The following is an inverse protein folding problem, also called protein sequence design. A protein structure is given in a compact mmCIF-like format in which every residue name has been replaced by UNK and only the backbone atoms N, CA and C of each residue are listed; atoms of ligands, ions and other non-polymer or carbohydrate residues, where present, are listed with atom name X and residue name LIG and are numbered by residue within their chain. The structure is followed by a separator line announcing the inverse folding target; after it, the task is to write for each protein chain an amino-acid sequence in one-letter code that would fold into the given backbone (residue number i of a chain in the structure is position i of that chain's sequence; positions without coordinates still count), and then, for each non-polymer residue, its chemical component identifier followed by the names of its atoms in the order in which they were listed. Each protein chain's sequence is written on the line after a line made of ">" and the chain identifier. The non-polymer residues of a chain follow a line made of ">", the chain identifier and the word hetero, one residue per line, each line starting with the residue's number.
data_IF_906997989828
#
_entry.id   IF_906997989828
#
_cell.length_a   1.000
_cell.length_b   1.000
_cell.length_c   1.000
_cell.angle_alpha   90.00
_cell.angle_beta   90.00
_cell.angle_gamma   90.00
#
_symmetry.space_group_name_H-M   'P 1'
#
loop_
_entity.id
_entity.type
_entity.pdbx_description
1 polymer ?
#
# COMPACT_ATOMS: atom_id res chain seq x y z
N UNK A 1 -7.62 11.48 6.31
CA UNK A 1 -6.07 11.16 5.96
C UNK A 1 -5.84 10.28 6.75
N UNK A 2 -5.17 9.57 5.71
CA UNK A 2 -4.07 8.08 6.61
C UNK A 2 -3.00 8.36 6.76
N UNK A 3 -2.22 8.01 7.82
CA UNK A 3 -0.91 8.41 8.15
C UNK A 3 0.05 7.14 8.00
N UNK A 4 0.86 7.03 7.07
CA UNK A 4 1.49 5.20 7.23
C UNK A 4 2.75 5.35 7.40
N UNK A 5 3.23 4.80 8.75
CA UNK A 5 4.90 4.72 9.02
C UNK A 5 5.51 3.67 9.03
N UNK A 6 6.55 3.47 8.01
CA UNK A 6 7.47 2.35 7.13
C UNK A 6 8.76 2.65 7.62
N UNK A 7 9.34 1.32 7.96
CA UNK A 7 11.19 1.04 8.35
C UNK A 7 11.43 1.80 6.34
N UNK A 8 12.39 1.79 6.70
CA UNK A 8 13.22 2.21 5.21
C UNK A 8 13.24 1.15 4.39
N UNK A 9 13.37 -0.32 4.79
CA UNK A 9 13.19 -1.36 4.23
C UNK A 9 11.66 -1.64 3.61
N UNK A 10 10.90 -1.62 4.94
CA UNK A 10 9.54 -1.92 4.19
C UNK A 10 8.87 -0.30 3.35
N UNK A 11 9.44 0.49 3.61
CA UNK A 11 9.21 2.08 2.46
C UNK A 11 9.35 1.06 0.46
N UNK A 12 11.17 0.40 0.75
CA UNK A 12 11.29 0.22 -0.92
C UNK A 12 10.68 -0.50 -1.46
N UNK A 13 10.20 -1.98 0.07
CA UNK A 13 9.10 -2.81 -0.81
C UNK A 13 7.74 -2.78 -0.84
N UNK A 14 6.98 -1.81 -0.36
CA UNK A 14 6.01 -1.08 -0.45
C UNK A 14 5.77 -0.31 -2.33
N UNK A 15 6.79 0.02 -2.11
CA UNK A 15 7.06 1.15 -3.23
C UNK A 15 7.72 0.23 -4.56
N UNK A 16 7.82 -1.26 -4.71
CA UNK A 16 7.74 -2.36 -5.46
C UNK A 16 6.20 -2.48 -5.78
N UNK A 17 5.45 -2.80 -4.97
CA UNK A 17 4.49 -3.89 -4.80
C UNK A 17 3.68 -3.19 -5.65
N UNK A 18 2.92 -1.51 -4.54
CA UNK A 18 2.48 -0.74 -5.10
C UNK A 18 2.38 -0.53 -6.79
N UNK A 19 3.79 -0.49 -7.21
CA UNK A 19 3.68 0.05 -8.75
C UNK A 19 3.29 -1.41 -9.30
N UNK A 20 4.11 -2.35 -9.18
CA UNK A 20 3.37 -3.87 -9.67
C UNK A 20 1.59 -3.84 -9.62
N UNK A 21 0.87 -3.46 -8.32
CA UNK A 21 -0.37 -3.65 -8.11
C UNK A 21 -0.58 -2.54 -9.52
N UNK A 22 -0.38 -1.02 -9.33
CA UNK A 22 -1.02 -0.02 -10.03
C UNK A 22 -0.54 -0.42 -11.55
N UNK A 23 0.12 -1.83 -11.87
CA UNK A 23 0.60 -1.51 -13.36
C UNK A 23 -0.69 -2.59 -14.02
N UNK A 24 -0.61 -3.59 -12.53
CA UNK A 24 -1.65 -4.81 -13.19
C UNK A 24 -3.05 -4.33 -13.26
N UNK A 25 -3.17 -3.21 -12.45
CA UNK A 25 -5.07 -2.82 -12.19
C UNK A 25 -4.90 -2.24 -13.36
N UNK A 26 -4.23 -0.97 -13.64
CA UNK A 26 -4.50 -0.05 -14.63
C UNK A 26 -3.84 -0.08 -16.54
N UNK A 27 -2.91 -1.55 -16.44
CA UNK A 27 -2.02 -1.64 -17.53
C UNK A 27 -2.90 -2.51 -18.07
N UNK A 28 -3.98 -3.26 -17.80
CA UNK A 28 -4.63 -4.45 -18.25
C UNK A 28 -6.28 -3.74 -18.78
N UNK A 29 -6.73 -2.89 -18.15
CA UNK A 29 -7.99 -2.07 -18.03
C UNK A 29 -7.57 -1.09 -19.41
N UNK A 30 -8.96 -1.16 -20.06
CA UNK A 30 -8.74 -0.42 -21.36
C UNK A 30 -9.32 0.91 -20.59
N UNK A 31 -8.95 1.98 -21.31
CA UNK A 31 -9.26 3.35 -20.56
C UNK A 31 -10.69 4.23 -19.97
N UNK A 32 -11.30 3.53 -20.90
CA UNK A 32 -13.02 3.24 -20.16
C UNK A 32 -13.34 1.97 -19.45
N UNK A 33 -12.77 1.36 -19.12
CA UNK A 33 -12.89 0.05 -17.68
C UNK A 33 -12.19 0.57 -17.03
N UNK A 34 -11.17 1.63 -16.68
CA UNK A 34 -10.58 1.68 -15.64
C UNK A 34 -11.55 1.64 -13.91
N UNK A 35 -10.87 0.82 -13.00
CA UNK A 35 -11.39 0.66 -11.89
C UNK A 35 -11.83 1.78 -11.32
N UNK A 36 -13.24 2.29 -10.62
CA UNK A 36 -13.61 2.91 -9.29
C UNK A 36 -11.99 3.54 -8.74
N UNK A 37 -11.54 3.09 -8.30
CA UNK A 37 -10.30 3.39 -7.62
C UNK A 37 -9.01 3.63 -8.11
N UNK A 38 -9.18 4.04 -9.87
CA UNK A 38 -8.10 4.37 -10.43
C UNK A 38 -7.49 5.90 -10.08
N UNK A 39 -7.90 6.36 -9.21
CA UNK A 39 -7.58 7.50 -8.72
C UNK A 39 -6.33 7.77 -7.39
N UNK A 40 -7.31 6.53 -7.10
CA UNK A 40 -6.20 5.51 -5.27
C UNK A 40 -5.33 4.77 -5.85
N UNK A 41 -5.28 4.27 -7.19
CA UNK A 41 -3.95 3.76 -7.38
C UNK A 41 -2.92 4.83 -8.02
N UNK A 42 -3.55 5.96 -8.73
CA UNK A 42 -2.05 6.75 -9.24
C UNK A 42 -1.95 7.14 -8.30
N UNK A 43 -2.21 7.62 -6.82
CA UNK A 43 -2.30 8.59 -5.52
C UNK A 43 -0.78 7.52 -5.16
N UNK A 44 -1.24 6.22 -4.95
CA UNK A 44 -0.45 5.15 -4.21
C UNK A 44 0.89 5.29 -4.80
N UNK A 45 0.76 5.03 -6.58
CA UNK A 45 2.05 5.03 -7.54
C UNK A 45 3.18 6.62 -7.20
N UNK A 46 2.03 7.43 -6.83
CA UNK A 46 2.70 9.04 -6.42
C UNK A 46 3.74 9.45 -5.14
N UNK A 47 3.39 8.41 -4.47
CA UNK A 47 3.16 8.84 -2.73
C UNK A 47 4.51 7.41 -2.63
N UNK A 48 4.36 6.18 -3.20
CA UNK A 48 5.30 5.42 -2.89
C UNK A 48 6.59 5.26 -3.65
N UNK A 49 6.75 5.78 -5.15
CA UNK A 49 7.48 6.10 -6.32
C UNK A 49 8.78 6.46 -5.97
N UNK A 50 8.64 7.51 -5.19
CA UNK A 50 10.57 8.21 -4.47
C UNK A 50 10.76 7.45 -3.43
N UNK A 51 10.64 6.71 -3.05
CA UNK A 51 10.91 5.20 -1.92
C UNK A 51 11.45 4.49 -1.83
N UNK A 52 12.00 4.20 -3.69
CA UNK A 52 12.38 2.46 -4.29
C UNK A 52 13.74 2.30 -3.65
N UNK A 53 13.99 3.78 -3.40
CA UNK A 53 15.84 3.56 -2.66
C UNK A 53 16.08 4.60 -1.65
N UNK A 54 14.98 4.62 -0.88
CA UNK A 54 15.15 5.34 0.57
C UNK A 54 15.85 3.94 1.69
N UNK A 55 16.64 5.02 2.31
CA UNK A 55 17.64 4.51 3.20
C UNK A 55 17.06 4.93 4.09
N UNK A 56 16.12 5.68 4.77
CA UNK A 56 15.15 6.08 6.10
C UNK A 56 13.62 5.80 6.13
N UNK A 57 13.58 5.69 7.69
CA UNK A 57 12.00 5.80 7.87
C UNK A 57 11.13 6.70 7.08
N UNK A 58 10.00 6.11 6.49
CA UNK A 58 8.95 7.29 5.37
C UNK A 58 7.83 7.29 6.62
N UNK A 59 7.58 8.17 6.52
CA UNK A 59 6.12 9.09 6.90
C UNK A 59 5.52 9.06 5.31
N UNK A 60 4.04 8.46 4.93
CA UNK A 60 3.28 8.67 3.82
C UNK A 60 1.88 9.00 3.92
N UNK A 61 1.49 10.19 4.13
CA UNK A 61 0.05 10.70 3.82
C UNK A 61 -0.76 10.43 2.58
N UNK A 62 -1.85 9.22 3.02
CA UNK A 62 -2.74 8.60 1.74
C UNK A 62 -4.13 9.14 2.19
N UNK A 63 -4.84 9.51 1.03
CA UNK A 63 -6.11 9.78 1.05
C UNK A 63 -6.86 8.49 1.39
N UNK A 64 -8.32 8.97 2.33
CA UNK A 64 -9.03 7.63 2.93
C UNK A 64 -9.43 6.16 1.56
N UNK A 65 -9.77 6.41 0.47
CA UNK A 65 -9.78 6.00 -0.73
C UNK A 65 -8.30 4.97 -0.86
N UNK A 66 -6.82 5.67 -1.42
CA UNK A 66 -5.83 5.15 -1.43
C UNK A 66 -5.48 3.97 -0.15
N UNK A 67 -5.82 4.64 0.88
CA UNK A 67 -5.22 3.69 2.22
C UNK A 67 -6.66 2.76 1.90
N UNK A 68 -7.86 2.51 1.66
CA UNK A 68 -8.41 1.31 1.54
C UNK A 68 -8.19 0.14 0.49
N UNK A 69 -7.85 1.05 -0.50
CA UNK A 69 -7.41 0.37 -1.60
C UNK A 69 -5.98 -0.63 -1.47
N UNK A 70 -4.85 0.18 -0.65
CA UNK A 70 -3.71 -0.93 0.05
C UNK A 70 -4.09 -1.73 0.51
N UNK A 71 -4.62 -1.27 1.67
CA UNK A 71 -5.44 -2.28 2.59
C UNK A 71 -6.03 -3.36 1.84
N UNK A 72 -7.01 -3.23 0.84
CA UNK A 72 -8.03 -4.63 0.46
C UNK A 72 -6.78 -5.60 -0.43
N UNK A 73 -5.77 -4.55 -1.31
CA UNK A 73 -4.54 -5.70 -2.14
C UNK A 73 -3.84 -6.32 -0.90
N UNK A 74 -3.44 -5.72 0.28
CA UNK A 74 -2.53 -6.12 0.74
C UNK A 74 -3.51 -7.51 2.19
N UNK A 75 -4.67 -7.65 2.11
CA UNK A 75 -5.39 -8.61 2.65
C UNK A 75 -5.44 -9.49 2.02
N UNK A 76 -5.67 -9.74 0.48
CA UNK A 76 -5.39 -10.50 -0.23
C UNK A 76 -3.91 -10.97 -0.57
N UNK A 77 -2.81 -10.05 -0.65
CA UNK A 77 -1.64 -10.74 -0.65
C UNK A 77 -1.47 -11.63 0.84
N UNK A 78 -1.93 -10.95 1.90
CA UNK A 78 -1.34 -11.75 3.36
C UNK A 78 -2.48 -13.26 3.08
N UNK A 79 -3.51 -13.24 2.59
CA UNK A 79 -4.33 -14.36 2.60
C UNK A 79 -3.47 -15.55 1.66
N UNK A 80 -2.92 -14.99 0.63
CA UNK A 80 -2.15 -15.87 -0.58
C UNK A 80 -0.88 -16.13 0.08
N UNK A 81 -0.16 -15.56 0.79
CA UNK A 81 1.27 -15.62 1.50
C UNK A 81 1.16 -16.35 3.05
N UNK A 82 0.01 -16.72 4.10
CA UNK A 82 -0.30 -16.56 4.89
C UNK A 82 0.56 -15.96 5.94
N UNK A 83 0.08 -14.76 5.91
CA UNK A 83 1.18 -13.89 6.60
C UNK A 83 0.36 -12.91 7.57
N UNK A 84 0.55 -12.98 8.64
CA UNK A 84 -0.03 -12.94 10.04
C UNK A 84 -0.01 -11.13 10.02
N UNK A 85 1.27 -10.99 9.77
CA UNK A 85 1.87 -9.29 10.07
C UNK A 85 1.10 -8.70 8.69
N UNK A 86 1.17 -9.26 7.71
CA UNK A 86 0.96 -8.17 6.25
C UNK A 86 -0.85 -8.07 6.53
N UNK A 87 -1.57 -9.07 7.00
CA UNK A 87 -3.04 -9.48 7.05
C UNK A 87 -3.15 -8.06 8.32
N UNK A 88 -2.63 -8.26 9.83
CA UNK A 88 -2.36 -7.33 10.65
C UNK A 88 -2.66 -5.80 9.86
N UNK A 89 -1.91 -5.57 9.22
CA UNK A 89 -1.31 -4.24 8.31
C UNK A 89 -2.78 -3.54 7.60
N UNK A 90 -3.09 -4.75 6.93
CA UNK A 90 -4.04 -4.53 5.87
C UNK A 90 -5.18 -3.88 6.44
N UNK A 91 -5.79 -4.96 7.86
CA UNK A 91 -6.85 -4.93 8.45
C UNK A 91 -6.61 -3.25 9.50
N UNK A 92 -5.53 -2.71 9.53
CA UNK A 92 -5.38 -1.54 10.13
C UNK A 92 -5.19 -0.38 9.16
N UNK A 93 -5.31 -0.51 8.02
CA UNK A 93 -5.35 0.77 6.51
C UNK A 93 -6.78 0.24 6.68
N UNK A 94 -7.31 -0.63 6.57
CA UNK A 94 -8.39 -0.89 6.22
C UNK A 94 -9.47 0.54 7.45
N UNK A 95 -9.03 -0.18 8.40
CA UNK A 95 -9.90 0.52 10.14
C UNK A 95 -9.53 2.28 9.58
N UNK A 96 -8.21 2.67 9.34
CA UNK A 96 -7.96 3.77 8.69
C UNK A 96 -8.46 4.68 7.72
N UNK A 97 -8.79 3.81 6.84
CA UNK A 97 -9.86 4.35 5.74
C UNK A 97 -10.62 4.99 5.92
N UNK A 98 -11.39 4.15 7.11
CA UNK A 98 -12.90 4.34 7.70
C UNK A 98 -13.02 5.62 8.79
N UNK A 99 -12.27 5.74 9.48
CA UNK A 99 -12.18 6.64 10.55
C UNK A 99 -10.61 7.38 10.90
N UNK A 100 -9.86 7.66 9.77
CA UNK A 100 -8.38 8.26 10.31
C UNK A 100 -7.55 7.43 10.94
N UNK A 101 -5.94 8.23 10.78
CA UNK A 101 -5.81 7.72 11.73
C UNK A 101 -4.28 7.21 11.01
N UNK A 102 -2.91 6.83 12.20
CA UNK A 102 -1.45 6.24 11.96
C UNK A 102 -1.61 4.72 12.08
N UNK A 103 -1.01 4.33 10.57
CA UNK A 103 -0.92 3.03 10.55
C UNK A 103 0.79 2.59 10.33
N UNK A 104 1.22 1.49 10.89
CA UNK A 104 2.75 0.85 10.94
C UNK A 104 2.62 0.08 10.00
N UNK A 105 3.69 -0.30 9.55
CA UNK A 105 3.79 -1.85 8.93
C UNK A 105 5.14 -2.39 9.42
N UNK A 106 4.62 -3.12 10.54
CA UNK A 106 6.43 -3.99 11.60
C UNK A 106 6.72 -4.54 9.92
N UNK A 107 8.19 -4.11 10.32
CA UNK A 107 9.61 -4.85 9.64
C UNK A 107 9.34 -6.09 9.28
N UNK A 108 8.97 -7.12 10.17
CA UNK A 108 8.61 -8.27 9.75
C UNK A 108 7.68 -8.82 8.64
N UNK A 109 6.58 -7.96 8.41
CA UNK A 109 6.20 -8.28 7.39
C UNK A 109 6.57 -7.65 6.10
N UNK A 110 7.55 -7.25 5.96
CA UNK A 110 8.31 -7.05 4.37
C UNK A 110 9.61 -8.12 4.41
N UNK A 111 9.54 -8.92 3.19
CA UNK A 111 10.53 -9.43 2.85
C UNK A 111 12.27 -9.40 3.34
N UNK A 112 12.33 -10.14 3.46
CA UNK A 112 14.24 -10.22 3.54
C UNK A 112 14.72 -9.95 2.07
N UNK A 113 15.30 -8.64 1.74
CA UNK A 113 16.01 -8.13 0.60
C UNK A 113 17.08 -8.87 0.74
#
# INVERSE_FOLDING_TARGET
>A
MVVVRVSARAARWLARETDEYAHEELGYAAPEAHPPYAADLVELQQKFAPHRNTETDVEITLSPGAAGSLGAHYDTLADHRGDLGLLRFASALLRAALHGGEVRLPDEAAPAQ
#
